data_IF_682779732803
#
_entry.id   IF_682779732803
#
_cell.length_a   1.000
_cell.length_b   1.000
_cell.length_c   1.000
_cell.angle_alpha   90.00
_cell.angle_beta   90.00
_cell.angle_gamma   90.00
#
_symmetry.space_group_name_H-M   'P 1'
#
loop_
_entity.id
_entity.type
_entity.pdbx_description
1 polymer ?
#
# COMPACT_ATOMS: atom_id res chain seq x y z
N UNK A 1 -34.98 -2.73 -0.77
CA UNK A 1 -34.59 -2.61 0.82
C UNK A 1 -32.98 -2.76 0.62
N UNK A 2 -32.98 -1.03 0.40
CA UNK A 2 -31.54 -0.34 0.70
C UNK A 2 -30.87 -0.50 2.07
N UNK A 3 -29.81 -1.95 2.08
CA UNK A 3 -29.45 -1.80 3.03
C UNK A 3 -28.60 -0.23 3.73
N UNK A 4 -28.71 0.22 4.73
CA UNK A 4 -27.82 1.50 4.98
C UNK A 4 -26.59 1.55 5.36
N UNK A 5 -25.11 1.40 4.16
CA UNK A 5 -24.06 1.07 4.45
C UNK A 5 -23.48 1.89 5.51
N UNK A 6 -23.85 3.30 6.19
CA UNK A 6 -23.40 3.39 7.03
C UNK A 6 -23.40 2.94 8.31
N UNK A 7 -24.57 2.20 8.93
CA UNK A 7 -24.50 1.52 9.89
C UNK A 7 -23.81 0.31 10.18
N UNK A 8 -23.05 -0.21 9.03
CA UNK A 8 -21.90 -1.23 8.68
C UNK A 8 -20.48 -0.90 9.69
N UNK A 9 -19.98 -1.73 10.42
CA UNK A 9 -18.22 -1.17 10.29
C UNK A 9 -17.50 -0.55 9.61
N UNK A 10 -16.44 0.15 9.79
CA UNK A 10 -15.27 0.81 8.92
C UNK A 10 -14.97 0.07 7.48
N UNK A 11 -14.15 -1.30 8.48
CA UNK A 11 -13.43 -2.14 7.72
C UNK A 11 -14.66 -3.07 6.76
N UNK A 12 -15.59 -3.01 7.04
CA UNK A 12 -17.03 -3.49 6.05
C UNK A 12 -17.47 -2.98 5.35
N UNK A 13 -17.14 -1.46 5.32
CA UNK A 13 -17.88 -0.26 4.28
C UNK A 13 -16.80 0.12 3.55
N UNK A 14 -15.76 -0.37 3.85
CA UNK A 14 -14.23 -0.65 3.00
C UNK A 14 -14.37 -1.56 1.86
N UNK A 15 -14.36 -2.86 2.50
CA UNK A 15 -14.51 -4.09 1.74
C UNK A 15 -15.93 -3.84 0.78
N UNK A 16 -16.92 -3.46 1.32
CA UNK A 16 -18.00 -3.12 0.10
C UNK A 16 -18.02 -2.17 -0.99
N UNK A 17 -17.03 -1.17 -0.47
CA UNK A 17 -16.68 -0.25 -1.89
C UNK A 17 -15.98 -1.19 -2.74
N UNK A 18 -14.65 -1.36 -2.32
CA UNK A 18 -14.06 -1.66 -3.15
C UNK A 18 -14.88 -3.24 -3.84
N UNK A 19 -15.52 -4.16 -3.70
CA UNK A 19 -16.81 -4.62 -4.13
C UNK A 19 -17.63 -3.94 -5.24
N UNK A 20 -18.05 -2.76 -5.04
CA UNK A 20 -18.77 -1.74 -5.93
C UNK A 20 -18.14 -1.08 -6.81
N UNK A 21 -17.21 -0.69 -7.05
CA UNK A 21 -16.21 0.14 -8.09
C UNK A 21 -16.30 -1.50 -9.02
N UNK A 22 -15.84 -2.52 -9.06
CA UNK A 22 -15.89 -4.02 -9.92
C UNK A 22 -17.15 -3.58 -10.51
N UNK A 23 -18.06 -3.32 -10.14
CA UNK A 23 -19.26 -3.92 -10.24
C UNK A 23 -20.27 -2.84 -10.97
N UNK A 24 -19.67 -1.41 -10.90
CA UNK A 24 -20.61 -0.02 -11.81
C UNK A 24 -19.44 -0.65 -12.99
N UNK A 25 -18.20 -0.85 -12.82
CA UNK A 25 -17.77 -0.98 -14.44
C UNK A 25 -18.43 -2.27 -15.08
N UNK A 26 -19.30 -3.08 -15.08
CA UNK A 26 -20.14 -4.10 -15.80
C UNK A 26 -21.53 -3.53 -15.91
N UNK A 27 -21.65 -2.52 -15.46
CA UNK A 27 -23.04 -1.76 -15.49
C UNK A 27 -22.84 -0.67 -16.15
N UNK A 28 -21.83 -0.04 -16.33
CA UNK A 28 -21.29 1.01 -17.33
C UNK A 28 -21.21 0.42 -18.76
N UNK A 29 -21.25 -0.98 -19.62
CA UNK A 29 -20.70 -1.36 -20.72
C UNK A 29 -22.15 -1.78 -21.13
N UNK A 30 -23.44 -1.94 -20.36
CA UNK A 30 -24.57 -2.84 -20.75
C UNK A 30 -25.71 -2.10 -21.55
N UNK A 31 -25.67 -0.85 -21.11
CA UNK A 31 -26.59 -0.06 -21.86
C UNK A 31 -26.43 1.13 -23.27
N UNK A 32 -26.07 0.60 -24.35
CA UNK A 32 -25.96 1.19 -25.16
C UNK A 32 -26.02 0.51 -26.83
N UNK A 33 -27.13 -1.01 -27.32
CA UNK A 33 -26.67 -1.39 -28.37
C UNK A 33 -27.43 -0.25 -28.88
N UNK A 34 -26.33 0.24 -29.56
CA UNK A 34 -26.40 0.85 -31.23
C UNK A 34 -25.26 0.43 -31.86
N UNK A 35 -25.54 -0.34 -33.15
CA UNK A 35 -24.14 -0.28 -34.37
C UNK A 35 -23.72 0.37 -34.72
N UNK A 36 -22.58 0.61 -34.83
CA UNK A 36 -21.55 1.68 -35.41
C UNK A 36 -20.18 1.57 -35.07
N UNK A 37 -19.53 1.15 -36.65
CA UNK A 37 -18.10 1.33 -36.85
C UNK A 37 -16.99 0.39 -36.01
N UNK A 38 -16.45 -0.82 -36.17
CA UNK A 38 -15.03 -1.35 -36.43
C UNK A 38 -14.23 -0.07 -36.75
N UNK A 39 -13.74 0.86 -36.34
CA UNK A 39 -12.27 1.71 -36.35
C UNK A 39 -11.58 2.39 -35.17
N UNK A 40 -10.40 1.66 -35.20
CA UNK A 40 -9.03 2.50 -34.57
C UNK A 40 -7.86 1.15 -33.94
N UNK A 41 -6.92 0.92 -35.33
CA UNK A 41 -5.86 0.66 -35.27
C UNK A 41 -4.91 2.17 -35.05
N UNK A 42 -5.11 2.61 -33.74
CA UNK A 42 -4.25 3.65 -33.58
C UNK A 42 -3.99 3.62 -32.28
N UNK A 43 -2.09 3.38 -32.49
CA UNK A 43 -1.16 3.41 -30.94
C UNK A 43 -0.89 4.22 -30.71
N UNK A 44 -2.30 5.12 -30.69
CA UNK A 44 -2.36 6.64 -29.90
C UNK A 44 -2.16 6.27 -28.07
N UNK A 45 -1.55 6.33 -26.83
CA UNK A 45 -1.66 5.86 -25.65
C UNK A 45 -2.86 6.65 -25.03
N UNK A 46 -3.90 5.50 -25.13
CA UNK A 46 -5.10 5.95 -24.27
C UNK A 46 -4.36 6.18 -22.50
N UNK A 47 -4.37 7.17 -22.24
CA UNK A 47 -4.23 7.61 -21.42
C UNK A 47 -5.52 7.24 -20.90
N UNK A 48 -6.06 5.98 -20.03
CA UNK A 48 -7.16 5.80 -19.47
C UNK A 48 -6.75 6.35 -17.89
N UNK A 49 -7.55 7.53 -18.45
CA UNK A 49 -8.36 8.18 -16.94
C UNK A 49 -9.67 7.04 -16.93
N UNK A 50 -8.93 6.24 -15.66
CA UNK A 50 -9.60 4.98 -15.04
C UNK A 50 -10.45 5.90 -14.31
N UNK A 51 -11.78 6.27 -14.12
CA UNK A 51 -12.92 6.50 -12.97
C UNK A 51 -11.96 6.59 -12.08
N UNK A 52 -11.50 7.71 -11.52
CA UNK A 52 -11.04 7.88 -10.24
C UNK A 52 -10.74 7.16 -8.90
N UNK A 53 -9.96 6.61 -8.59
CA UNK A 53 -10.37 6.07 -6.81
C UNK A 53 -10.83 7.12 -5.93
N UNK A 54 -12.20 7.01 -5.84
CA UNK A 54 -12.55 7.96 -4.67
C UNK A 54 -11.54 7.42 -3.61
N UNK A 55 -11.06 8.83 -3.49
CA UNK A 55 -10.57 8.88 -1.79
C UNK A 55 -11.79 9.23 -0.70
N UNK A 56 -11.71 8.76 0.32
CA UNK A 56 -12.63 8.83 1.11
C UNK A 56 -11.97 9.21 2.58
N UNK A 57 -10.22 9.36 2.46
CA UNK A 57 -10.26 9.19 4.15
C UNK A 57 -10.20 10.34 4.65
N UNK A 58 -11.10 11.30 4.21
CA UNK A 58 -12.04 12.60 4.99
C UNK A 58 -13.24 11.25 5.90
N UNK A 59 -13.73 10.60 5.47
CA UNK A 59 -14.78 9.90 6.26
C UNK A 59 -14.82 8.66 6.84
N UNK A 60 -13.86 8.08 5.97
CA UNK A 60 -13.03 6.53 6.30
C UNK A 60 -11.82 6.36 7.55
N UNK A 61 -11.92 6.85 8.47
CA UNK A 61 -10.79 6.80 10.03
C UNK A 61 -10.26 5.15 9.80
N UNK A 62 -9.85 4.71 8.66
CA UNK A 62 -9.15 3.64 8.99
C UNK A 62 -7.82 3.44 7.75
N UNK A 63 -7.24 2.47 8.69
CA UNK A 63 -5.71 2.30 7.65
C UNK A 63 -5.21 0.88 7.98
N UNK A 64 -5.20 -0.07 6.58
CA UNK A 64 -4.57 -1.30 6.78
C UNK A 64 -3.42 -1.39 5.93
N UNK A 65 -2.67 -1.79 6.67
CA UNK A 65 -0.89 -1.45 6.50
C UNK A 65 -0.44 -2.98 6.47
N UNK A 66 0.44 -3.28 5.66
CA UNK A 66 1.48 -4.57 5.48
C UNK A 66 2.81 -4.15 5.89
N UNK A 67 3.30 -5.05 6.73
CA UNK A 67 4.71 -4.74 6.70
C UNK A 67 5.65 -5.89 7.34
N UNK A 68 6.56 -6.28 7.62
CA UNK A 68 7.62 -6.89 7.95
C UNK A 68 7.31 -7.52 9.30
N UNK A 69 7.52 -8.81 9.35
CA UNK A 69 7.69 -9.26 11.22
C UNK A 69 8.69 -8.52 11.88
N UNK A 70 8.47 -8.24 13.01
CA UNK A 70 9.67 -7.39 13.86
C UNK A 70 9.99 -5.91 13.44
N UNK A 71 9.12 -5.14 12.42
CA UNK A 71 9.39 -3.90 12.11
C UNK A 71 8.62 -2.78 12.66
N UNK A 72 7.88 -3.13 13.99
CA UNK A 72 7.35 -2.88 15.01
C UNK A 72 7.24 -2.92 15.92
N UNK A 73 7.02 -2.01 17.26
CA UNK A 73 7.77 -1.75 18.47
C UNK A 73 6.10 -3.00 18.88
N UNK A 74 6.29 -4.36 19.14
CA UNK A 74 5.34 -5.63 19.37
C UNK A 74 5.95 -4.92 21.18
N UNK A 75 4.73 -5.39 22.16
CA UNK A 75 5.12 -5.68 23.56
C UNK A 75 4.49 -7.05 23.96
N UNK A 76 5.39 -8.01 24.19
CA UNK A 76 5.45 -9.15 24.16
C UNK A 76 4.35 -9.85 25.21
N UNK A 77 3.80 -8.96 26.18
CA UNK A 77 3.42 -9.37 27.38
C UNK A 77 1.94 -9.14 27.31
N UNK A 78 2.05 -7.72 26.85
CA UNK A 78 0.34 -7.05 26.33
C UNK A 78 -0.37 -7.42 25.17
N UNK A 79 0.68 -8.07 24.44
CA UNK A 79 0.55 -8.34 22.97
C UNK A 79 -0.11 -7.28 22.07
N UNK A 80 0.45 -6.76 22.04
CA UNK A 80 -0.16 -4.67 21.17
C UNK A 80 1.22 -4.44 20.83
N UNK A 81 1.10 -3.62 19.89
CA UNK A 81 1.99 -2.68 19.19
C UNK A 81 1.47 -0.65 20.21
N UNK A 82 2.64 -0.28 21.06
CA UNK A 82 2.38 0.86 21.57
C UNK A 82 2.25 1.85 21.18
N UNK A 83 3.31 2.04 20.04
CA UNK A 83 3.28 3.23 18.60
C UNK A 83 1.68 2.89 17.80
N UNK A 84 0.99 2.03 17.81
CA UNK A 84 -0.17 2.36 16.65
C UNK A 84 -1.07 2.52 17.96
N UNK A 85 -1.42 2.28 19.63
CA UNK A 85 -2.42 2.53 20.14
C UNK A 85 -2.25 3.85 20.61
N UNK A 86 -0.87 4.46 20.45
CA UNK A 86 -0.91 5.39 20.52
C UNK A 86 -1.35 6.72 19.33
N UNK A 87 -0.93 6.32 18.07
CA UNK A 87 -1.79 6.63 16.75
C UNK A 87 -2.91 6.67 16.46
N UNK A 88 -4.07 5.34 17.36
CA UNK A 88 -5.11 5.05 17.23
C UNK A 88 -5.95 6.50 18.33
N UNK A 89 -5.13 6.12 19.28
CA UNK A 89 -5.47 7.14 20.20
C UNK A 89 -5.41 8.94 20.16
N UNK A 90 -4.69 9.71 19.21
CA UNK A 90 -4.14 10.54 19.11
C UNK A 90 -5.24 11.02 17.99
N UNK A 91 -5.04 9.84 16.82
CA UNK A 91 -5.94 10.53 15.31
C UNK A 91 -7.12 10.03 15.34
N UNK A 92 -8.22 9.16 16.34
CA UNK A 92 -9.25 8.17 15.78
C UNK A 92 -9.54 7.27 14.59
N UNK A 93 -8.11 7.09 13.90
CA UNK A 93 -7.91 6.59 12.74
C UNK A 93 -7.85 5.13 13.15
N UNK A 94 -8.62 3.81 13.04
CA UNK A 94 -8.28 2.41 13.31
C UNK A 94 -7.13 2.13 12.28
N UNK A 95 -5.92 1.15 13.08
CA UNK A 95 -5.43 0.61 12.28
C UNK A 95 -5.48 -1.07 12.05
N UNK A 96 -5.40 -1.32 11.13
CA UNK A 96 -5.31 -2.55 10.52
C UNK A 96 -3.66 -3.38 10.57
N UNK A 97 -3.10 -3.64 10.83
CA UNK A 97 -2.00 -3.82 10.81
C UNK A 97 -1.27 -5.38 10.55
N UNK A 98 -0.36 -5.61 9.59
CA UNK A 98 -0.62 -6.90 9.48
C UNK A 98 1.18 -7.60 8.87
N UNK A 99 1.77 -8.05 9.26
CA UNK A 99 3.40 -8.68 9.21
C UNK A 99 2.80 -9.81 7.77
N UNK A 100 2.21 -9.18 7.00
CA UNK A 100 1.90 -10.09 5.64
C UNK A 100 3.50 -10.11 4.76
N UNK A 101 4.23 -9.19 5.08
CA UNK A 101 5.70 -9.54 4.01
C UNK A 101 6.69 -10.01 4.55
N UNK A 102 6.58 -11.24 4.45
CA UNK A 102 7.39 -12.69 4.71
C UNK A 102 8.84 -12.28 3.76
N UNK A 103 8.71 -11.72 2.51
CA UNK A 103 9.00 -12.19 1.38
C UNK A 103 8.67 -11.13 0.39
N UNK A 104 9.49 -10.64 -0.31
CA UNK A 104 9.31 -9.31 -1.42
C UNK A 104 8.29 -10.04 -2.29
N UNK A 105 8.75 -11.56 -2.78
CA UNK A 105 8.47 -11.70 -4.35
C UNK A 105 7.33 -12.60 -3.44
N UNK A 106 7.18 -13.18 -2.48
CA UNK A 106 6.35 -13.79 -2.38
C UNK A 106 4.78 -12.82 -1.55
N UNK A 107 5.06 -11.27 -1.36
CA UNK A 107 3.91 -10.68 -1.11
C UNK A 107 3.41 -10.34 -2.38
N UNK A 108 4.43 -9.72 -3.41
CA UNK A 108 4.45 -9.50 -4.85
C UNK A 108 3.20 -10.21 -5.43
N UNK A 109 3.28 -11.58 -5.50
CA UNK A 109 2.94 -12.46 -5.87
C UNK A 109 1.69 -12.86 -5.32
N UNK A 110 0.99 -12.64 -4.35
CA UNK A 110 -0.22 -12.60 -3.66
C UNK A 110 -0.78 -11.29 -4.60
N UNK A 111 -0.53 -10.50 -4.61
CA UNK A 111 -1.17 -8.59 -4.86
C UNK A 111 -1.43 -8.21 -6.15
N UNK A 112 -0.53 -9.10 -6.99
CA UNK A 112 -0.25 -8.52 -8.40
C UNK A 112 -1.06 -8.50 -9.37
N UNK A 113 -1.98 -9.99 -9.00
CA UNK A 113 -2.79 -10.20 -10.03
C UNK A 113 -4.31 -9.08 -9.62
N UNK A 114 -4.46 -8.25 -8.56
CA UNK A 114 -5.03 -7.66 -8.25
C UNK A 114 -4.35 -6.16 -8.75
N UNK A 115 -3.64 -5.85 -8.48
CA UNK A 115 -3.15 -4.98 -8.58
C UNK A 115 -2.93 -4.01 -10.32
N UNK A 116 -3.21 -5.47 -10.80
CA UNK A 116 -2.91 -5.29 -12.64
C UNK A 116 -4.66 -4.95 -12.83
N UNK A 117 -5.06 -5.11 -12.56
CA UNK A 117 -6.65 -4.89 -12.73
C UNK A 117 -7.67 -3.70 -11.81
N UNK A 118 -6.77 -2.80 -11.14
CA UNK A 118 -7.21 -2.22 -10.17
C UNK A 118 -7.84 -2.41 -9.06
N UNK A 119 -7.80 -3.41 -8.81
CA UNK A 119 -8.32 -4.16 -7.61
C UNK A 119 -7.87 -3.13 -5.92
N UNK A 120 -8.43 -3.25 -5.02
CA UNK A 120 -8.24 -3.22 -3.64
C UNK A 120 -7.41 -4.16 -3.62
N UNK A 121 -6.31 -4.68 -3.01
CA UNK A 121 -5.06 -5.35 -2.27
C UNK A 121 -5.69 -6.13 -1.03
N UNK A 122 -5.94 -5.23 -0.15
CA UNK A 122 -6.19 -5.48 1.40
C UNK A 122 -5.10 -4.44 1.75
N UNK A 123 -4.66 -3.33 1.26
CA UNK A 123 -3.76 -2.52 2.26
C UNK A 123 -3.56 -1.15 1.35
N UNK A 124 -3.40 -0.10 2.32
CA UNK A 124 -3.82 1.38 1.67
C UNK A 124 -2.15 1.63 2.18
N UNK A 125 -1.21 0.81 3.11
CA UNK A 125 -0.32 0.76 2.88
C UNK A 125 1.01 -0.37 2.76
N UNK A 126 1.82 -0.41 1.97
CA UNK A 126 2.57 -1.60 1.85
C UNK A 126 4.21 -1.02 2.15
N UNK A 127 5.03 -1.99 3.30
CA UNK A 127 6.53 -1.70 3.50
C UNK A 127 7.28 -2.61 2.50
N UNK A 128 7.73 -2.67 1.16
CA UNK A 128 8.61 -3.56 0.35
C UNK A 128 9.19 -2.77 0.40
N UNK A 129 10.78 -3.34 0.26
CA UNK A 129 12.35 -3.01 -0.06
C UNK A 129 12.06 -2.19 -1.06
N UNK A 130 13.43 -1.47 -1.65
CA UNK A 130 13.54 -0.31 -2.73
C UNK A 130 13.39 -0.96 -3.75
N UNK A 131 13.94 -1.99 -4.60
CA UNK A 131 13.53 -2.43 -5.73
C UNK A 131 12.35 -3.30 -5.93
N UNK A 132 11.35 -3.35 -4.91
CA UNK A 132 10.35 -3.71 -5.32
C UNK A 132 9.43 -2.81 -4.98
N UNK A 133 9.64 -1.66 -4.13
CA UNK A 133 9.03 -0.02 -4.43
C UNK A 133 9.08 0.32 -6.10
N UNK A 134 10.53 0.31 -6.26
CA UNK A 134 10.51 0.81 -7.62
C UNK A 134 9.74 -0.15 -8.36
N UNK A 135 9.40 -1.25 -8.68
CA UNK A 135 8.40 -2.03 -9.55
C UNK A 135 7.08 -1.41 -9.27
N UNK A 136 7.00 -1.35 -8.47
CA UNK A 136 5.42 -0.83 -8.16
C UNK A 136 5.08 0.37 -8.62
N UNK A 137 5.82 1.68 -8.64
CA UNK A 137 6.40 2.55 -9.07
C UNK A 137 6.48 2.89 -10.30
N UNK A 138 7.10 1.56 -11.06
CA UNK A 138 7.01 1.61 -12.73
C UNK A 138 5.98 1.12 -12.99
N UNK A 139 5.49 0.15 -12.53
CA UNK A 139 4.04 -0.42 -12.79
C UNK A 139 3.17 0.92 -12.43
N UNK A 140 3.08 1.90 -12.14
CA UNK A 140 1.74 3.00 -11.31
C UNK A 140 1.16 2.27 -10.53
N UNK A 141 1.46 1.34 -9.59
CA UNK A 141 0.67 0.93 -8.67
C UNK A 141 0.76 1.74 -7.28
N UNK A 142 1.69 2.54 -7.08
CA UNK A 142 1.86 3.89 -6.30
C UNK A 142 1.13 4.99 -5.95
N UNK A 143 0.62 5.57 -5.57
CA UNK A 143 -0.38 7.15 -5.30
C UNK A 143 1.09 8.03 -5.48
N UNK A 144 0.69 9.37 -5.85
CA UNK A 144 2.00 10.08 -5.49
C UNK A 144 1.31 10.65 -4.33
N UNK A 145 2.72 10.88 -3.54
CA UNK A 145 2.16 11.27 -1.76
C UNK A 145 2.33 13.11 -2.06
N UNK A 146 1.40 13.45 -1.38
CA UNK A 146 0.96 14.80 -1.56
C UNK A 146 1.87 15.29 -0.41
N UNK A 147 3.08 15.89 -0.23
CA UNK A 147 4.45 16.31 0.79
C UNK A 147 3.89 17.23 1.43
N UNK A 148 2.87 17.90 1.34
CA UNK A 148 2.35 18.74 2.20
C UNK A 148 1.45 18.44 3.37
N UNK A 149 1.24 17.19 3.12
CA UNK A 149 0.65 16.50 4.31
C UNK A 149 1.62 15.88 5.08
N UNK A 150 2.33 15.64 5.15
CA UNK A 150 3.49 14.96 5.69
C UNK A 150 5.14 15.67 6.03
N UNK A 151 4.59 16.86 6.67
CA UNK A 151 5.67 17.99 7.19
C UNK A 151 6.66 16.93 7.21
N UNK A 152 6.54 15.81 8.29
CA UNK A 152 7.89 15.68 9.16
C UNK A 152 8.33 14.75 7.69
N UNK A 153 8.52 14.26 6.70
CA UNK A 153 9.33 13.86 5.62
C UNK A 153 10.86 14.62 5.74
N UNK A 154 10.49 15.83 6.00
CA UNK A 154 11.89 16.31 6.30
C UNK A 154 13.14 15.75 7.35
N UNK A 155 12.59 14.88 7.87
CA UNK A 155 13.36 14.54 9.05
C UNK A 155 14.42 13.28 8.89
N UNK A 156 13.66 13.13 7.42
CA UNK A 156 14.61 11.84 6.88
C UNK A 156 16.47 12.22 6.72
N UNK A 157 17.01 11.43 6.64
CA UNK A 157 18.77 11.63 6.75
C UNK A 157 18.89 12.04 4.79
N UNK A 158 19.16 13.02 4.92
CA UNK A 158 19.80 13.09 2.81
C UNK A 158 19.99 11.80 2.61
N UNK A 159 20.98 11.13 2.85
CA UNK A 159 21.15 9.55 1.76
C UNK A 159 20.01 9.12 1.86
N UNK A 160 18.96 8.57 2.50
CA UNK A 160 17.67 8.17 2.62
C UNK A 160 16.69 8.70 1.55
N UNK A 161 16.46 10.60 1.76
CA UNK A 161 15.17 11.16 0.63
C UNK A 161 15.98 11.53 -0.29
N UNK A 162 16.67 11.04 -0.92
CA UNK A 162 17.34 11.20 -2.24
C UNK A 162 18.38 10.27 -2.89
N UNK A 163 16.92 9.12 -3.29
CA UNK A 163 17.22 7.37 -3.59
C UNK A 163 16.98 7.82 -5.52
N UNK A 164 17.98 6.65 -6.37
CA UNK A 164 17.85 6.68 -8.06
C UNK A 164 16.59 6.37 -8.21
N UNK A 165 15.76 5.02 -7.64
CA UNK A 165 14.21 5.14 -8.44
C UNK A 165 12.92 5.77 -7.71
N UNK A 166 13.27 6.49 -6.82
CA UNK A 166 11.89 7.69 -6.59
C UNK A 166 13.05 8.79 -6.06
N UNK A 167 13.65 9.45 -7.38
CA UNK A 167 14.09 10.96 -6.73
C UNK A 167 13.04 11.89 -5.72
N UNK A 168 13.63 12.67 -4.40
CA UNK A 168 12.53 13.04 -4.14
C UNK A 168 11.72 12.46 -3.15
N UNK A 169 11.53 11.31 -3.48
CA UNK A 169 10.41 10.25 -2.26
C UNK A 169 9.02 11.18 -2.56
N UNK A 170 8.60 10.29 -4.08
CA UNK A 170 7.19 11.48 -4.51
C UNK A 170 6.35 10.25 -4.21
N UNK A 171 6.65 8.76 -4.46
CA UNK A 171 6.27 7.91 -4.08
C UNK A 171 6.20 7.00 -3.14
N UNK A 172 7.56 7.19 -2.06
CA UNK A 172 8.00 6.56 -1.36
C UNK A 172 8.27 7.22 -0.16
N UNK A 173 7.66 6.66 1.29
CA UNK A 173 8.83 7.06 2.59
C UNK A 173 9.73 5.85 3.08
N UNK A 174 11.16 6.53 3.40
CA UNK A 174 11.43 5.56 4.15
C UNK A 174 10.93 5.29 5.51
N UNK A 175 11.00 4.06 5.66
CA UNK A 175 10.62 3.30 7.35
C UNK A 175 11.70 2.85 8.11
N UNK A 176 12.15 2.23 7.33
CA UNK A 176 13.59 1.82 8.20
C UNK A 176 15.05 1.39 7.31
N UNK A 177 15.80 1.42 7.66
CA UNK A 177 16.78 1.11 6.57
C UNK A 177 17.92 0.37 7.21
N UNK A 178 18.86 -0.64 6.46
CA UNK A 178 19.57 -1.16 7.54
C UNK A 178 20.82 -1.70 6.54
N UNK A 179 21.31 -3.07 6.82
CA UNK A 179 22.26 -4.00 5.95
C UNK A 179 22.96 -4.96 6.22
N UNK A 180 22.69 -5.48 5.41
CA UNK A 180 22.65 -7.47 5.57
C UNK A 180 24.80 -7.16 5.70
N UNK A 181 24.54 -8.29 6.66
CA UNK A 181 26.01 -8.56 7.14
C UNK A 181 26.41 -10.21 7.48
N UNK A 182 26.86 -10.61 7.86
CA UNK A 182 27.98 -11.78 8.73
C UNK A 182 27.50 -11.71 10.23
N UNK A 183 26.66 -12.64 10.53
CA UNK A 183 26.21 -12.48 12.02
C UNK A 183 27.27 -14.07 12.68
N UNK A 184 28.12 -14.09 13.78
CA UNK A 184 28.60 -15.44 14.23
C UNK A 184 28.06 -15.49 15.33
N UNK A 185 28.03 -17.19 15.92
CA UNK A 185 28.21 -16.88 17.51
C UNK A 185 29.84 -17.00 17.92
N UNK A 186 30.65 -16.21 18.81
CA UNK A 186 31.62 -15.50 19.45
C UNK A 186 31.96 -16.88 20.13
N UNK A 187 31.20 -17.46 20.75
CA UNK A 187 31.27 -18.40 21.76
C UNK A 187 32.05 -19.72 20.94
N UNK A 188 31.14 -20.41 20.37
CA UNK A 188 31.43 -21.20 18.96
C UNK A 188 32.42 -21.22 18.19
N UNK A 189 33.08 -20.13 17.73
CA UNK A 189 33.82 -19.61 16.41
C UNK A 189 34.26 -18.60 16.86
N UNK A 190 35.36 -18.30 18.39
CA UNK A 190 36.33 -17.65 18.74
C UNK A 190 36.92 -16.86 17.76
N UNK A 191 37.64 -17.67 16.78
CA UNK A 191 38.56 -16.86 15.87
C UNK A 191 37.83 -16.05 14.07
N UNK A 192 36.90 -16.22 14.96
CA UNK A 192 35.89 -15.77 13.45
C UNK A 192 35.70 -16.40 12.59
N UNK A 193 34.84 -16.22 11.58
CA UNK A 193 34.41 -16.82 10.45
C UNK A 193 35.38 -16.57 9.05
N UNK A 194 35.83 -17.27 8.60
CA UNK A 194 36.97 -17.27 7.89
C UNK A 194 36.60 -17.83 6.42
#
# INVERSE_FOLDING_TARGET
MKRDIESLAPETRALIRAQLTRRSLLVGAGAVVGAGTLAACGTGGSETEGAGIVDVSDTEKIVRWANWPLYLDFDEDAKVYPTLQQFESATGITVTYTEDIDDNNSFYGKVQGQLAIGSDIGYDIVTPTDWMAARFIEQGYAQELDAANIPNKGNIREVLANVGFDPGRNYSLTWQSGFAGFGWNVQKIPKGVR
#
